data_IF_545220523270
#
_entry.id   IF_545220523270
#
_cell.length_a   1.000
_cell.length_b   1.000
_cell.length_c   1.000
_cell.angle_alpha   90.00
_cell.angle_beta   90.00
_cell.angle_gamma   90.00
#
_symmetry.space_group_name_H-M   'P 1'
#
loop_
_entity.id
_entity.type
_entity.pdbx_description
1 polymer ?
#
# COMPACT_ATOMS: atom_id res chain seq x y z
N UNK A 1 40.46 -58.69 7.58
CA UNK A 1 38.97 -58.83 8.04
C UNK A 1 39.23 -57.02 7.78
N UNK A 2 38.70 -56.38 6.71
CA UNK A 2 38.34 -54.44 6.18
C UNK A 2 37.32 -54.48 7.08
N UNK A 3 37.25 -53.23 8.27
CA UNK A 3 35.93 -52.99 8.79
C UNK A 3 36.17 -51.30 8.39
N UNK A 4 34.69 -51.55 7.96
CA UNK A 4 34.39 -50.36 7.63
C UNK A 4 33.50 -49.35 8.26
N UNK A 5 34.45 -47.90 8.38
CA UNK A 5 33.76 -46.72 9.23
C UNK A 5 33.01 -45.95 8.73
N UNK A 6 31.91 -46.24 9.32
CA UNK A 6 30.40 -45.40 8.98
C UNK A 6 30.72 -44.13 9.51
N UNK A 7 30.80 -42.82 8.25
CA UNK A 7 30.94 -41.56 8.81
C UNK A 7 29.50 -41.05 8.91
N UNK A 8 28.69 -40.67 10.09
CA UNK A 8 27.47 -39.60 10.21
C UNK A 8 28.14 -38.05 9.97
N UNK A 9 27.77 -37.17 8.97
CA UNK A 9 27.81 -35.89 8.63
C UNK A 9 27.40 -35.14 9.88
N UNK A 10 27.57 -34.11 10.35
CA UNK A 10 27.28 -33.19 11.30
C UNK A 10 25.98 -32.24 11.32
N UNK A 11 24.96 -32.61 11.46
CA UNK A 11 23.83 -32.06 11.25
C UNK A 11 23.93 -30.93 12.04
N UNK A 12 24.63 -29.64 11.02
CA UNK A 12 24.48 -28.24 11.29
C UNK A 12 23.08 -27.60 11.46
N UNK A 13 22.04 -27.53 10.87
CA UNK A 13 21.04 -27.20 11.32
C UNK A 13 20.36 -27.23 12.47
N UNK A 14 20.64 -28.64 13.35
CA UNK A 14 20.23 -28.92 14.79
C UNK A 14 21.31 -28.15 15.14
N UNK A 15 22.43 -27.61 14.96
CA UNK A 15 23.18 -26.73 16.20
C UNK A 15 22.80 -25.17 16.08
N UNK A 16 22.61 -25.04 15.07
CA UNK A 16 21.79 -23.51 13.99
C UNK A 16 20.61 -23.34 15.04
N UNK A 17 19.77 -24.08 15.09
CA UNK A 17 18.37 -23.89 16.15
C UNK A 17 18.76 -23.85 17.46
N UNK A 18 19.47 -24.46 18.08
CA UNK A 18 19.89 -23.80 19.56
C UNK A 18 21.15 -23.28 19.85
N UNK A 19 21.62 -22.80 18.98
CA UNK A 19 22.40 -21.65 18.65
C UNK A 19 21.35 -20.23 19.52
N UNK A 20 21.64 -19.94 20.87
CA UNK A 20 21.03 -18.68 21.65
C UNK A 20 21.60 -17.59 20.60
N UNK A 21 20.38 -16.53 20.70
CA UNK A 21 20.18 -15.42 20.17
C UNK A 21 18.71 -15.44 19.16
N UNK A 22 18.37 -15.97 19.01
CA UNK A 22 16.94 -16.22 18.57
C UNK A 22 15.47 -15.76 19.41
N UNK A 23 14.83 -14.87 18.70
CA UNK A 23 13.63 -14.09 19.17
C UNK A 23 12.47 -15.42 18.88
N UNK A 24 11.02 -15.05 19.69
CA UNK A 24 10.22 -16.35 19.42
C UNK A 24 9.82 -14.78 18.33
N UNK A 25 9.03 -15.33 17.38
CA UNK A 25 7.99 -15.25 16.38
C UNK A 25 7.15 -14.03 16.69
N UNK A 26 6.24 -14.24 17.45
CA UNK A 26 5.45 -13.82 19.04
C UNK A 26 5.87 -12.26 18.97
N UNK A 27 7.44 -12.33 19.72
CA UNK A 27 8.51 -10.92 20.07
C UNK A 27 8.64 -9.98 19.14
N UNK A 28 8.89 -10.59 18.17
CA UNK A 28 9.68 -9.89 16.69
C UNK A 28 8.65 -9.22 16.11
N UNK A 29 6.88 -10.37 15.97
CA UNK A 29 5.59 -9.16 15.45
C UNK A 29 5.57 -8.41 16.77
N UNK A 30 5.13 -8.43 17.64
CA UNK A 30 5.42 -7.63 18.98
C UNK A 30 6.03 -6.05 18.89
N UNK A 31 7.69 -6.48 18.63
CA UNK A 31 8.58 -5.45 18.46
C UNK A 31 8.46 -4.57 16.89
N UNK A 32 7.90 -5.65 16.13
CA UNK A 32 7.51 -4.88 14.62
C UNK A 32 6.16 -4.25 14.40
N UNK A 33 5.33 -4.14 15.39
CA UNK A 33 3.84 -3.16 15.81
C UNK A 33 4.37 -2.01 16.58
N UNK A 34 5.07 -2.47 17.68
CA UNK A 34 5.91 -1.20 18.59
C UNK A 34 6.62 -0.32 17.57
N UNK A 35 7.35 -0.50 17.13
CA UNK A 35 7.71 0.54 15.81
C UNK A 35 7.17 1.28 14.62
N UNK A 36 5.54 0.41 14.39
CA UNK A 36 4.75 0.60 13.71
C UNK A 36 4.20 1.99 14.08
N UNK A 37 3.93 1.79 15.20
CA UNK A 37 3.29 3.28 16.20
C UNK A 37 3.80 4.10 16.01
N UNK A 38 5.35 4.15 16.70
CA UNK A 38 6.09 5.26 16.31
C UNK A 38 6.30 6.00 15.39
N UNK A 39 6.05 5.25 14.13
CA UNK A 39 6.07 6.03 12.68
C UNK A 39 4.48 6.70 12.18
N UNK A 40 2.88 5.94 12.72
CA UNK A 40 2.08 6.08 11.96
C UNK A 40 1.62 7.01 11.85
N UNK A 41 1.97 8.20 12.97
CA UNK A 41 1.57 9.71 12.45
C UNK A 41 2.04 10.26 11.41
N UNK A 42 3.27 10.09 11.07
CA UNK A 42 3.73 10.72 9.67
C UNK A 42 3.41 9.59 8.58
N UNK A 43 3.07 8.48 8.70
CA UNK A 43 2.47 7.80 7.81
C UNK A 43 1.38 8.22 7.49
N UNK A 44 0.61 8.20 8.11
CA UNK A 44 -0.83 8.89 7.79
C UNK A 44 -0.74 10.23 7.21
N UNK A 45 0.03 11.03 7.83
CA UNK A 45 -0.15 12.37 7.01
C UNK A 45 0.45 12.35 5.65
N UNK A 46 1.69 11.46 5.03
CA UNK A 46 1.63 10.85 3.83
C UNK A 46 0.63 10.40 3.08
N UNK A 47 -0.07 9.77 3.36
CA UNK A 47 -1.43 9.12 2.95
C UNK A 47 -2.32 10.39 2.51
N UNK A 48 -2.57 11.51 3.61
CA UNK A 48 -3.12 12.62 3.25
C UNK A 48 -2.95 13.92 1.82
N UNK A 49 -1.48 13.74 2.37
CA UNK A 49 -0.94 14.01 0.99
C UNK A 49 -0.59 13.96 -0.17
N UNK A 50 -0.71 12.45 -0.39
CA UNK A 50 -1.32 11.20 -1.77
C UNK A 50 -2.55 11.57 -1.99
N UNK A 51 -3.35 11.52 -0.93
CA UNK A 51 -4.56 11.54 -1.44
C UNK A 51 -5.52 12.93 -2.13
N UNK A 52 -4.34 14.27 -1.85
CA UNK A 52 -4.81 15.72 -2.21
C UNK A 52 -4.03 15.72 -3.60
N UNK A 53 -3.17 15.01 -3.57
CA UNK A 53 -2.27 14.85 -5.07
C UNK A 53 -3.29 13.91 -6.18
N UNK A 54 -3.61 13.12 -6.00
CA UNK A 54 -4.44 12.17 -6.58
C UNK A 54 -6.14 13.39 -7.02
N UNK A 55 -6.65 13.97 -5.85
CA UNK A 55 -7.52 14.86 -6.06
C UNK A 55 -7.37 16.05 -7.03
N UNK A 56 -5.96 16.55 -7.09
CA UNK A 56 -5.55 17.68 -8.06
C UNK A 56 -5.51 17.04 -9.42
N UNK A 57 -4.39 16.18 -9.74
CA UNK A 57 -4.67 15.59 -11.07
C UNK A 57 -5.98 14.38 -11.03
N UNK A 58 -6.80 14.47 -10.28
CA UNK A 58 -8.43 14.42 -11.27
C UNK A 58 -9.40 14.96 -11.67
N UNK A 59 -9.24 16.36 -11.06
CA UNK A 59 -9.45 17.75 -11.41
C UNK A 59 -9.40 18.01 -12.19
N UNK A 60 -8.03 18.17 -12.82
CA UNK A 60 -6.83 18.57 -13.99
C UNK A 60 -7.62 17.87 -14.96
N UNK A 61 -7.96 16.27 -15.20
CA UNK A 61 -8.21 15.42 -16.12
C UNK A 61 -6.88 15.62 -17.61
N UNK A 62 -7.20 14.38 -18.17
CA UNK A 62 -6.87 14.46 -19.83
C UNK A 62 -5.51 15.03 -19.74
N UNK A 63 -5.62 15.56 -20.94
CA UNK A 63 -4.22 16.47 -21.02
C UNK A 63 -3.68 17.65 -19.99
N UNK A 64 -4.67 18.16 -19.67
CA UNK A 64 -4.38 19.61 -18.44
C UNK A 64 -3.91 18.67 -17.02
N UNK A 65 -4.13 17.17 -17.11
CA UNK A 65 -3.28 16.44 -15.93
C UNK A 65 -1.76 15.89 -16.66
N UNK A 66 -1.36 15.84 -17.60
CA UNK A 66 -0.53 15.37 -18.37
C UNK A 66 -0.59 13.63 -19.23
N UNK A 67 -1.91 13.54 -19.62
CA UNK A 67 -2.40 12.99 -20.26
C UNK A 67 -1.66 11.36 -19.79
N UNK A 68 -1.29 10.70 -20.28
CA UNK A 68 -0.89 9.10 -19.98
C UNK A 68 0.18 8.96 -18.86
N UNK A 69 0.90 9.87 -18.63
CA UNK A 69 2.01 10.47 -17.38
C UNK A 69 0.93 10.23 -16.18
N UNK A 70 -0.11 11.30 -16.31
CA UNK A 70 -0.88 11.64 -15.22
C UNK A 70 -1.71 10.39 -14.58
N UNK A 71 -1.98 9.20 -15.97
CA UNK A 71 -2.50 8.05 -15.27
C UNK A 71 -1.60 7.20 -14.40
N UNK A 72 -0.36 7.31 -15.26
CA UNK A 72 0.93 6.15 -14.43
C UNK A 72 0.88 6.61 -13.13
N UNK A 73 1.51 8.20 -13.08
CA UNK A 73 1.42 8.85 -11.72
C UNK A 73 0.13 8.58 -10.45
N UNK A 74 -1.24 8.60 -11.10
CA UNK A 74 -2.51 8.02 -10.26
C UNK A 74 -2.15 6.50 -9.72
N UNK A 75 -1.70 5.43 -10.61
CA UNK A 75 -1.29 4.38 -10.18
C UNK A 75 -0.33 3.89 -9.18
N UNK A 76 0.60 4.85 -9.26
CA UNK A 76 1.98 5.25 -8.40
C UNK A 76 1.24 5.55 -6.94
N UNK A 77 0.65 6.17 -6.95
CA UNK A 77 0.11 6.97 -5.88
C UNK A 77 -1.06 6.12 -5.20
N UNK A 78 -2.13 5.62 -5.64
CA UNK A 78 -2.83 4.94 -5.32
C UNK A 78 -2.12 3.29 -4.70
N UNK A 79 -1.02 2.68 -5.65
CA UNK A 79 -0.30 1.87 -5.11
C UNK A 79 0.57 2.12 -3.57
N UNK A 80 0.85 2.95 -3.66
CA UNK A 80 1.22 3.48 -2.17
C UNK A 80 0.39 3.85 -1.46
N UNK A 81 -0.75 4.18 -1.55
CA UNK A 81 -1.76 4.26 -0.24
C UNK A 81 -2.19 2.94 0.07
N UNK A 82 -2.06 1.84 -0.86
CA UNK A 82 -3.17 0.71 -0.94
C UNK A 82 -1.72 0.02 0.21
N UNK A 83 -0.45 0.14 -0.43
CA UNK A 83 0.58 -0.75 1.11
C UNK A 83 0.36 0.36 2.51
N UNK A 84 0.48 1.16 2.33
CA UNK A 84 0.53 2.30 3.63
C UNK A 84 -0.57 2.03 4.55
N UNK A 85 -1.88 2.15 3.69
CA UNK A 85 -3.51 1.56 3.93
C UNK A 85 -3.18 0.04 4.78
N UNK A 86 -2.77 -0.48 4.22
CA UNK A 86 -2.99 -2.21 4.39
C UNK A 86 -2.03 -1.77 5.79
N UNK A 87 -0.80 -1.67 6.14
CA UNK A 87 0.08 -1.93 6.81
C UNK A 87 -0.44 -1.36 8.15
N UNK A 88 -1.22 -0.01 8.22
CA UNK A 88 -2.00 0.42 9.44
C UNK A 88 -3.65 0.13 9.73
N UNK A 89 -4.20 -0.82 9.13
CA UNK A 89 -5.12 -1.83 9.68
C UNK A 89 -6.61 -0.68 8.61
N UNK A 90 -6.22 0.14 7.72
CA UNK A 90 -7.62 0.77 7.35
C UNK A 90 -7.85 -0.03 5.88
N UNK A 91 -8.77 -0.63 6.52
CA UNK A 91 -8.89 -2.23 4.89
C UNK A 91 -9.73 -1.66 4.06
N UNK A 92 -10.57 -0.75 4.55
CA UNK A 92 -11.88 0.02 3.44
C UNK A 92 -10.73 1.13 2.82
N UNK A 93 -9.81 1.81 3.19
CA UNK A 93 -9.18 2.82 2.10
C UNK A 93 -7.96 1.79 1.24
N UNK A 94 -7.24 1.06 1.69
CA UNK A 94 -6.50 0.13 0.95
C UNK A 94 -7.31 -0.71 -0.21
N UNK A 95 -8.54 -1.39 0.32
CA UNK A 95 -9.51 -1.46 -0.64
C UNK A 95 -9.69 -0.55 -1.88
N UNK A 96 -10.08 0.39 -1.83
CA UNK A 96 -10.38 1.75 -2.78
C UNK A 96 -9.25 1.90 -3.43
N UNK A 97 -7.95 1.92 -2.84
CA UNK A 97 -6.73 2.23 -3.66
C UNK A 97 -6.30 1.04 -4.43
N UNK A 98 -6.64 -0.07 -4.11
CA UNK A 98 -6.61 -1.22 -4.84
C UNK A 98 -7.42 -0.84 -5.81
N UNK A 99 -8.58 -1.01 -5.79
CA UNK A 99 -9.25 -0.73 -7.12
C UNK A 99 -9.27 0.06 -8.03
N UNK A 100 -8.95 0.88 -7.47
CA UNK A 100 -8.06 1.88 -8.17
C UNK A 100 -6.67 1.63 -8.92
N UNK A 101 -5.90 1.11 -8.60
CA UNK A 101 -4.87 0.67 -9.43
C UNK A 101 -5.09 -0.80 -10.55
N UNK A 102 -6.53 -1.28 -10.17
CA UNK A 102 -7.04 -2.27 -11.16
C UNK A 102 -7.42 -1.31 -12.23
N UNK A 103 -8.23 -0.16 -12.21
CA UNK A 103 -8.24 0.99 -13.48
C UNK A 103 -7.34 1.54 -14.19
N UNK A 104 -6.53 2.13 -13.30
CA UNK A 104 -5.24 2.86 -13.94
C UNK A 104 -4.02 2.19 -14.31
N UNK A 105 -3.87 1.05 -13.70
CA UNK A 105 -3.20 -0.63 -14.08
C UNK A 105 -2.53 -0.20 -15.38
N UNK A 106 -0.77 -0.60 -15.54
CA UNK A 106 -0.05 -0.97 -16.92
C UNK A 106 -1.29 -1.70 -17.55
N UNK A 107 -1.36 -1.67 -18.95
CA UNK A 107 -2.16 -2.41 -20.25
C UNK A 107 -3.22 -2.62 -20.19
N UNK A 108 -4.27 -1.48 -19.26
CA UNK A 108 -5.61 -1.08 -19.54
C UNK A 108 -5.77 0.14 -20.42
N UNK A 109 -7.07 -0.17 -21.43
CA UNK A 109 -7.52 0.73 -21.88
C UNK A 109 -8.18 1.86 -21.55
N UNK A 110 -7.70 2.72 -21.56
CA UNK A 110 -8.00 4.18 -20.95
C UNK A 110 -8.54 4.85 -21.66
N UNK A 111 -9.84 4.97 -21.88
CA UNK A 111 -10.86 6.10 -22.93
C UNK A 111 -11.46 7.06 -22.09
N UNK A 112 -12.26 8.02 -22.76
CA UNK A 112 -12.41 9.57 -21.79
C UNK A 112 -13.46 9.00 -20.57
N UNK A 113 -13.67 8.01 -20.56
CA UNK A 113 -14.61 8.02 -19.09
C UNK A 113 -13.42 7.18 -18.04
N UNK A 114 -12.77 7.19 -18.48
CA UNK A 114 -11.46 6.74 -17.25
C UNK A 114 -11.49 7.86 -15.72
N UNK A 115 -11.60 9.08 -16.31
CA UNK A 115 -11.65 9.94 -15.43
C UNK A 115 -12.68 10.05 -14.25
N UNK A 116 -13.29 9.54 -14.59
CA UNK A 116 -14.95 10.17 -13.76
C UNK A 116 -15.12 8.80 -13.49
N UNK A 117 -14.40 7.72 -13.90
CA UNK A 117 -14.10 6.44 -12.48
C UNK A 117 -13.35 7.15 -11.47
N UNK A 118 -11.88 7.50 -12.33
CA UNK A 118 -10.73 8.10 -11.26
C UNK A 118 -11.20 8.75 -9.68
N UNK A 119 -11.78 9.97 -10.31
CA UNK A 119 -12.81 11.08 -9.67
C UNK A 119 -13.41 9.79 -7.73
N UNK A 120 -14.26 9.38 -8.70
CA UNK A 120 -15.37 9.04 -7.82
C UNK A 120 -13.98 7.58 -7.08
N UNK A 121 -13.17 6.97 -7.31
CA UNK A 121 -12.27 6.76 -6.23
C UNK A 121 -11.20 7.59 -5.63
N UNK A 122 -11.14 8.50 -5.99
CA UNK A 122 -10.95 9.39 -5.06
C UNK A 122 -11.37 10.44 -3.73
N UNK A 123 -12.72 10.07 -4.47
CA UNK A 123 -13.70 10.81 -3.17
C UNK A 123 -14.00 9.60 -2.33
N UNK A 124 -14.08 8.26 -3.26
CA UNK A 124 -14.58 7.38 -2.00
C UNK A 124 -13.09 7.37 -0.50
N UNK A 125 -12.09 7.60 -1.39
CA UNK A 125 -11.04 7.43 -0.73
C UNK A 125 -10.75 8.34 0.29
N UNK A 126 -10.99 9.97 0.35
CA UNK A 126 -11.30 10.89 1.14
C UNK A 126 -12.17 10.59 2.17
N UNK A 127 -13.41 10.25 1.64
CA UNK A 127 -14.45 9.77 2.88
C UNK A 127 -14.20 8.87 3.73
N UNK A 128 -13.20 7.76 3.20
CA UNK A 128 -12.75 6.84 4.00
C UNK A 128 -11.56 7.20 5.16
N UNK A 129 -10.69 7.59 4.62
CA UNK A 129 -9.48 8.24 5.48
C UNK A 129 -10.53 9.32 6.28
N UNK A 130 -11.51 9.85 6.23
CA UNK A 130 -11.80 11.04 7.44
C UNK A 130 -11.26 12.03 7.21
N UNK A 131 -10.76 12.44 6.08
CA UNK A 131 -10.69 13.95 5.88
C UNK A 131 -11.80 14.59 5.59
N UNK A 132 -12.32 15.58 5.64
CA UNK A 132 -13.60 16.16 6.42
C UNK A 132 -14.11 16.85 4.44
N UNK A 133 -15.43 16.15 4.65
CA UNK A 133 -16.12 16.39 2.94
C UNK A 133 -16.19 18.22 3.21
N UNK A 134 -15.13 18.95 2.65
CA UNK A 134 -15.21 19.96 2.26
C UNK A 134 -16.53 21.05 1.38
N UNK A 135 -17.58 21.34 1.55
CA UNK A 135 -18.22 21.81 0.87
C UNK A 135 -18.15 22.35 0.00
N UNK A 136 -18.26 21.87 -1.42
CA UNK A 136 -19.05 22.68 -2.80
C UNK A 136 -19.68 21.47 -3.53
N UNK A 137 -21.15 20.92 -3.29
CA UNK A 137 -21.31 20.51 -4.63
C UNK A 137 -23.01 20.94 -4.64
N UNK A 138 -22.80 22.39 -5.80
CA UNK A 138 -24.48 22.14 -5.96
C UNK A 138 -24.95 21.56 -6.51
N UNK A 139 -26.70 21.54 -5.30
CA UNK A 139 -27.70 20.76 -5.18
C UNK A 139 -28.30 20.67 -6.75
N UNK A 140 -28.87 19.90 -7.26
CA UNK A 140 -29.51 19.83 -8.50
C UNK A 140 -30.54 20.68 -8.76
#
# INVERSE_FOLDING_TARGET
MTGVKKFWPKNRLKELVAAPGGIRASDAVARAEERLETISESCLAGIDAKIEELSALSVARGVEAGGGQAIDRIYQLANEIFAEGGAFGRVALSTAAHSLCDLTGPGNENDGGVWDAIEVHVQSMRVRHGVHFGANFPAP
#
